data_IF_964687761698
#
_entry.id   IF_964687761698
#
_cell.length_a   1.000
_cell.length_b   1.000
_cell.length_c   1.000
_cell.angle_alpha   90.00
_cell.angle_beta   90.00
_cell.angle_gamma   90.00
#
_symmetry.space_group_name_H-M   'P 1'
#
loop_
_entity.id
_entity.type
_entity.pdbx_description
1 polymer ?
#
# COMPACT_ATOMS: atom_id res chain seq x y z
N UNK A 1 -58.76 -24.66 30.52
CA UNK A 1 -58.13 -24.68 29.57
C UNK A 1 -57.88 -23.39 28.89
N UNK A 2 -56.74 -22.38 29.00
CA UNK A 2 -56.78 -21.30 29.03
C UNK A 2 -55.82 -21.18 27.44
N UNK A 3 -56.25 -20.40 26.48
CA UNK A 3 -55.87 -19.82 25.47
C UNK A 3 -54.37 -18.58 25.46
N UNK A 4 -53.49 -18.95 25.44
CA UNK A 4 -52.90 -17.65 25.10
C UNK A 4 -52.23 -18.53 23.46
N UNK A 5 -52.52 -17.18 22.55
CA UNK A 5 -51.57 -17.51 21.34
C UNK A 5 -50.10 -16.59 21.43
N UNK A 6 -49.16 -16.66 20.97
CA UNK A 6 -48.37 -15.54 20.30
C UNK A 6 -47.40 -15.94 19.03
N UNK A 7 -47.79 -15.43 17.61
CA UNK A 7 -47.02 -15.77 16.40
C UNK A 7 -46.06 -15.13 16.91
N UNK A 8 -44.62 -15.54 15.94
CA UNK A 8 -43.33 -14.73 15.32
C UNK A 8 -42.92 -15.75 14.91
N UNK A 9 -43.27 -15.78 13.23
CA UNK A 9 -42.68 -14.90 12.45
C UNK A 9 -40.84 -15.40 12.06
N UNK A 10 -40.77 -16.06 10.46
CA UNK A 10 -39.94 -16.26 9.80
C UNK A 10 -39.49 -15.05 9.63
N UNK A 11 -38.32 -14.90 9.44
CA UNK A 11 -37.64 -13.69 8.70
C UNK A 11 -36.41 -14.72 7.97
N UNK A 12 -36.21 -14.30 6.97
CA UNK A 12 -34.85 -14.87 6.32
C UNK A 12 -33.84 -13.77 5.88
N UNK A 13 -32.76 -14.02 6.47
CA UNK A 13 -31.80 -12.88 6.08
C UNK A 13 -31.22 -13.79 4.87
N UNK A 14 -31.26 -12.85 3.94
CA UNK A 14 -30.42 -13.24 2.39
C UNK A 14 -29.11 -12.48 2.79
N UNK A 15 -28.25 -13.53 3.03
CA UNK A 15 -26.73 -12.79 2.60
C UNK A 15 -26.50 -12.23 1.31
N UNK A 16 -26.84 -10.79 1.31
CA UNK A 16 -26.45 -10.10 0.25
C UNK A 16 -24.41 -9.80 0.78
N UNK A 17 -23.77 -10.73 0.30
CA UNK A 17 -22.13 -10.63 0.25
C UNK A 17 -21.91 -9.39 -0.77
N UNK A 18 -21.49 -8.12 0.13
CA UNK A 18 -20.88 -7.56 -0.63
C UNK A 18 -19.78 -7.67 -1.26
N UNK A 19 -19.19 -8.46 -1.95
CA UNK A 19 -17.64 -8.45 -2.45
C UNK A 19 -17.78 -7.31 -3.35
N UNK A 20 -16.75 -6.71 -2.42
CA UNK A 20 -16.39 -5.20 -2.27
C UNK A 20 -15.20 -5.32 -3.66
N UNK A 21 -15.67 -5.46 -4.79
CA UNK A 21 -15.03 -5.19 -5.69
C UNK A 21 -13.49 -4.00 -5.46
N UNK A 22 -13.08 -3.86 -4.66
CA UNK A 22 -12.31 -2.98 -4.66
C UNK A 22 -10.65 -3.45 -6.10
N UNK A 23 -11.03 -2.27 -6.79
CA UNK A 23 -9.84 -2.56 -8.00
C UNK A 23 -8.82 -2.40 -7.83
N UNK A 24 -8.04 -3.51 -8.38
CA UNK A 24 -6.82 -4.08 -7.97
C UNK A 24 -5.75 -2.76 -7.80
N UNK A 25 -5.24 -2.15 -6.93
CA UNK A 25 -3.64 -0.88 -6.91
C UNK A 25 -2.60 -1.26 -7.13
N UNK A 26 -1.58 -0.76 -7.27
CA UNK A 26 -0.32 -0.86 -6.95
C UNK A 26 -0.02 -1.12 -5.88
N UNK A 27 1.48 -2.06 -5.73
CA UNK A 27 1.65 -2.82 -4.76
C UNK A 27 3.36 -2.70 -4.96
N UNK A 28 3.97 -2.25 -4.25
CA UNK A 28 5.05 -2.75 -4.14
C UNK A 28 5.82 -4.08 -3.49
N UNK A 29 6.62 -4.92 -4.54
CA UNK A 29 7.26 -6.12 -4.25
C UNK A 29 8.29 -6.24 -3.76
N UNK A 30 9.06 -5.23 -3.56
CA UNK A 30 10.49 -5.52 -2.91
C UNK A 30 11.01 -3.66 -2.88
N UNK A 31 11.80 -3.25 -1.46
CA UNK A 31 12.71 -2.61 -1.22
C UNK A 31 13.55 -2.81 -0.83
N UNK A 32 14.93 -2.32 -1.66
CA UNK A 32 16.16 -2.73 -0.97
C UNK A 32 17.13 -1.05 -0.98
N UNK A 33 17.65 -1.34 0.21
CA UNK A 33 18.88 -0.08 -0.35
C UNK A 33 20.43 -0.42 -0.31
N UNK A 34 21.28 -0.26 -1.36
CA UNK A 34 22.29 -0.32 -1.01
C UNK A 34 23.18 0.37 -0.09
N UNK A 35 24.18 -0.29 0.60
CA UNK A 35 24.97 -0.26 1.72
C UNK A 35 24.15 0.17 3.27
N UNK A 36 24.80 0.76 4.01
CA UNK A 36 24.09 1.42 5.02
C UNK A 36 23.19 2.59 5.46
N UNK A 37 21.88 2.48 5.68
CA UNK A 37 21.09 3.58 5.68
C UNK A 37 20.82 4.63 6.59
N UNK A 38 22.36 5.39 6.00
CA UNK A 38 22.83 7.17 6.43
C UNK A 38 23.20 7.50 4.91
N UNK A 39 23.19 8.57 5.23
CA UNK A 39 23.54 9.64 4.29
C UNK A 39 23.08 9.36 2.69
N UNK A 40 23.52 9.70 1.85
CA UNK A 40 23.29 9.62 -0.08
C UNK A 40 23.77 8.02 0.30
N UNK A 41 22.10 7.52 -0.18
CA UNK A 41 21.78 6.06 -0.41
C UNK A 41 20.98 5.92 -1.91
N UNK A 42 21.47 4.94 -2.22
CA UNK A 42 20.94 4.38 -3.38
C UNK A 42 19.78 3.05 -3.09
N UNK A 43 18.03 3.54 -3.10
CA UNK A 43 16.82 2.53 -3.00
C UNK A 43 16.54 2.05 -4.19
N UNK A 44 16.12 0.85 -4.58
CA UNK A 44 15.83 0.30 -5.41
C UNK A 44 14.38 -0.35 -5.14
N UNK A 45 13.24 0.31 -5.83
CA UNK A 45 11.92 -0.51 -5.20
C UNK A 45 11.19 -1.20 -7.03
N UNK A 46 10.73 -2.37 -6.38
CA UNK A 46 10.30 -2.92 -7.52
C UNK A 46 8.60 -2.81 -6.99
N UNK A 47 7.94 -2.29 -8.28
CA UNK A 47 6.58 -2.16 -8.02
C UNK A 47 5.50 -2.67 -9.35
N UNK A 48 4.25 -3.30 -8.79
CA UNK A 48 3.67 -4.35 -9.90
C UNK A 48 2.35 -3.20 -9.83
N UNK A 49 1.86 -3.07 -10.87
CA UNK A 49 0.57 -2.14 -10.99
C UNK A 49 -0.08 -3.02 -11.50
N UNK A 50 -0.95 -3.45 -10.94
CA UNK A 50 -2.41 -4.69 -10.78
C UNK A 50 -3.18 -3.81 -11.15
N UNK A 51 -3.29 -2.34 -10.81
CA UNK A 51 -4.75 -1.64 -11.44
C UNK A 51 -4.56 -1.20 -12.66
N UNK A 52 -5.60 -0.02 -12.98
CA UNK A 52 -5.16 0.46 -14.58
C UNK A 52 -4.26 1.09 -14.65
N UNK A 53 -4.15 1.10 -16.08
CA UNK A 53 -3.04 2.16 -16.60
C UNK A 53 -3.09 3.87 -15.91
N UNK A 54 -2.04 4.01 -15.44
CA UNK A 54 -2.24 5.55 -14.67
C UNK A 54 -0.67 6.06 -14.23
N UNK A 55 -0.88 7.11 -13.55
CA UNK A 55 0.23 7.15 -12.43
C UNK A 55 -0.01 6.55 -11.52
N UNK A 56 1.01 6.34 -10.70
CA UNK A 56 1.68 5.35 -10.07
C UNK A 56 2.73 6.19 -8.37
N UNK A 57 2.15 6.30 -7.57
CA UNK A 57 2.54 7.50 -6.36
C UNK A 57 3.87 6.29 -5.29
N UNK A 58 5.08 6.31 -5.45
CA UNK A 58 5.94 5.69 -4.75
C UNK A 58 6.35 6.32 -3.25
N UNK A 59 5.81 5.84 -2.36
CA UNK A 59 6.56 6.62 -1.53
C UNK A 59 7.08 5.75 -0.30
N UNK A 60 8.38 6.49 -0.28
CA UNK A 60 9.65 5.54 0.48
C UNK A 60 9.85 6.10 1.95
N UNK A 61 9.77 5.73 3.27
CA UNK A 61 9.64 6.05 4.45
C UNK A 61 10.91 5.58 5.41
N UNK A 62 11.45 6.44 5.75
CA UNK A 62 12.79 5.82 6.69
C UNK A 62 12.16 5.79 8.14
N UNK A 63 12.56 5.02 8.99
CA UNK A 63 11.78 5.02 10.37
C UNK A 63 13.41 4.73 11.56
N UNK A 64 13.14 5.46 12.83
CA UNK A 64 13.95 5.11 14.03
C UNK A 64 13.68 3.48 14.54
N UNK A 65 14.23 3.51 15.56
CA UNK A 65 14.11 1.86 16.78
C UNK A 65 12.95 2.04 16.95
N UNK A 66 12.16 2.96 17.04
CA UNK A 66 10.85 3.76 17.76
C UNK A 66 9.48 3.56 16.95
N UNK A 67 9.63 3.21 15.67
CA UNK A 67 8.78 3.65 14.88
C UNK A 67 8.55 4.90 14.47
N UNK A 68 9.25 5.66 14.22
CA UNK A 68 9.17 7.27 14.45
C UNK A 68 9.51 7.25 12.73
N UNK A 69 8.66 7.71 12.10
CA UNK A 69 9.09 8.27 10.60
C UNK A 69 10.14 9.36 10.79
N UNK A 70 11.61 9.04 10.01
CA UNK A 70 12.38 10.15 10.03
C UNK A 70 11.88 10.68 8.61
N UNK A 71 11.98 10.24 7.37
CA UNK A 71 12.03 11.00 6.03
C UNK A 71 10.64 10.24 5.46
N UNK A 72 10.78 10.84 4.71
CA UNK A 72 9.04 10.54 3.36
C UNK A 72 10.00 11.16 1.90
N UNK A 73 10.19 10.00 0.81
CA UNK A 73 10.32 10.50 -0.37
C UNK A 73 9.11 9.95 -1.30
N UNK A 74 8.60 10.81 -2.30
CA UNK A 74 7.69 10.57 -3.03
C UNK A 74 7.64 11.02 -4.55
N UNK A 75 7.85 10.13 -5.10
CA UNK A 75 7.79 10.14 -6.77
C UNK A 75 6.95 9.08 -7.69
N UNK A 76 6.19 10.13 -8.53
CA UNK A 76 4.94 9.58 -9.55
C UNK A 76 5.85 9.33 -10.93
N UNK A 77 5.09 8.01 -11.04
CA UNK A 77 5.85 7.41 -12.46
C UNK A 77 4.33 6.55 -13.11
N UNK A 78 4.57 7.25 -14.54
CA UNK A 78 3.48 6.65 -15.53
C UNK A 78 3.35 4.79 -15.89
N UNK A 79 2.60 4.30 -15.34
CA UNK A 79 2.35 2.56 -15.43
C UNK A 79 1.42 2.24 -16.46
N UNK A 80 1.69 0.94 -17.32
CA UNK A 80 0.67 0.30 -17.95
C UNK A 80 -0.06 -0.61 -17.08
N UNK A 81 -1.26 -1.21 -17.17
CA UNK A 81 -1.93 -2.57 -16.25
C UNK A 81 -0.87 -3.21 -16.72
N UNK A 82 -1.32 -3.90 -15.52
CA UNK A 82 -0.03 -5.28 -15.18
C UNK A 82 1.22 -5.06 -15.11
N UNK A 83 1.89 -3.52 -15.23
CA UNK A 83 3.44 -3.60 -15.75
C UNK A 83 3.65 -3.47 -14.33
N UNK A 84 5.06 -4.62 -14.34
CA UNK A 84 5.88 -4.36 -13.46
C UNK A 84 7.36 -3.78 -13.60
N UNK A 85 7.86 -2.80 -12.76
CA UNK A 85 8.97 -1.77 -12.92
C UNK A 85 9.54 -1.53 -11.78
N UNK A 86 10.95 -1.48 -12.03
CA UNK A 86 12.20 -1.23 -11.11
C UNK A 86 12.41 0.01 -11.32
N UNK A 87 12.20 0.69 -10.14
CA UNK A 87 12.53 2.21 -9.62
C UNK A 87 13.99 3.07 -8.87
N UNK A 88 15.15 3.04 -9.68
CA UNK A 88 15.97 3.83 -8.43
C UNK A 88 15.70 5.25 -7.69
N UNK A 89 15.85 4.92 -6.45
CA UNK A 89 16.00 6.46 -5.89
C UNK A 89 17.69 6.81 -5.41
N UNK A 90 17.62 7.93 -5.75
CA UNK A 90 19.20 8.55 -4.91
C UNK A 90 18.59 9.52 -3.90
N UNK A 91 18.60 9.17 -2.62
CA UNK A 91 17.86 10.43 -1.42
C UNK A 91 19.04 10.33 -0.47
N UNK A 92 18.99 11.17 0.42
CA UNK A 92 19.80 11.17 1.86
C UNK A 92 19.02 11.53 2.99
N UNK A 93 18.87 9.75 3.85
CA UNK A 93 18.92 9.28 4.62
C UNK A 93 19.31 9.55 6.15
N UNK A 94 18.59 10.18 7.04
CA UNK A 94 18.81 10.44 8.38
C UNK A 94 19.66 9.23 8.99
N UNK A 95 20.64 9.65 9.45
CA UNK A 95 21.57 9.11 10.10
C UNK A 95 20.85 8.37 11.88
N UNK A 96 20.05 8.67 11.86
CA UNK A 96 19.46 7.69 13.04
C UNK A 96 18.25 6.62 12.48
N UNK A 97 18.38 6.91 11.13
CA UNK A 97 16.95 5.77 10.42
C UNK A 97 17.78 3.89 10.63
N UNK A 98 16.84 3.43 10.98
CA UNK A 98 17.51 2.01 10.98
C UNK A 98 15.99 1.32 10.35
N UNK A 99 15.55 1.73 9.75
CA UNK A 99 14.77 0.95 8.55
C UNK A 99 14.10 1.59 7.91
N UNK A 100 13.34 0.78 6.64
CA UNK A 100 13.26 1.58 5.71
C UNK A 100 12.00 0.78 4.95
N UNK A 101 10.58 1.77 4.35
CA UNK A 101 9.88 0.84 3.63
C UNK A 101 9.41 1.61 2.63
N UNK A 102 8.57 1.02 2.02
CA UNK A 102 8.03 1.57 0.81
C UNK A 102 6.68 0.91 0.23
N UNK A 103 5.98 2.22 0.18
CA UNK A 103 4.06 1.96 -0.52
C UNK A 103 4.03 2.30 -1.55
N UNK A 104 3.36 1.98 -2.65
CA UNK A 104 2.58 2.27 -3.94
C UNK A 104 1.14 2.37 -3.89
N UNK A 105 0.83 3.39 -4.41
CA UNK A 105 -1.04 3.80 -4.45
C UNK A 105 -1.09 4.10 -6.21
N UNK A 106 -2.19 4.45 -6.45
CA UNK A 106 -2.57 5.10 -7.87
C UNK A 106 -2.80 6.84 -7.42
N UNK A 107 -1.80 7.29 -8.55
CA UNK A 107 -1.84 8.71 -7.80
C UNK A 107 -3.06 9.16 -8.51
N UNK A 108 -3.41 10.35 -7.72
CA UNK A 108 -4.65 10.95 -8.36
C UNK A 108 -3.88 11.95 -9.49
N UNK A 109 -5.21 12.13 -10.43
CA UNK A 109 -4.88 13.14 -11.42
C UNK A 109 -6.33 13.88 -11.05
#
# INVERSE_FOLDING_TARGET
>A
MERRQLLAATAAATAVGLAGCSKPEPTVESVTAEDELMGSTEITVTVQNSGAAGEVDIVIKTYDDQDTVLDEFTRQIAMKEGERREETFNVEINDEASRIDAEASAGYI
#
